data_IF_429804014559
#
_entry.id   IF_429804014559
#
_cell.length_a   1.000
_cell.length_b   1.000
_cell.length_c   1.000
_cell.angle_alpha   90.00
_cell.angle_beta   90.00
_cell.angle_gamma   90.00
#
_symmetry.space_group_name_H-M   'P 1'
#
loop_
_entity.id
_entity.type
_entity.pdbx_description
1 polymer ?
#
# COMPACT_ATOMS: atom_id res chain seq x y z
N UNK A 1 38.23 26.59 2.14
CA UNK A 1 38.86 24.85 1.78
C UNK A 1 38.30 24.25 2.61
N UNK A 2 37.69 22.88 2.18
CA UNK A 2 36.61 22.37 2.55
C UNK A 2 37.74 21.17 3.47
N UNK A 3 37.69 21.61 4.61
CA UNK A 3 38.40 20.22 5.67
C UNK A 3 37.79 19.36 5.65
N UNK A 4 38.35 17.86 5.24
CA UNK A 4 37.55 16.97 5.15
C UNK A 4 38.08 15.28 6.29
N UNK A 5 39.15 15.98 7.10
CA UNK A 5 40.37 15.30 7.68
C UNK A 5 39.64 15.11 9.28
N UNK A 6 38.47 15.56 9.79
CA UNK A 6 37.94 15.59 10.91
C UNK A 6 36.01 14.45 10.45
N UNK A 7 35.88 14.20 8.96
CA UNK A 7 34.89 13.31 8.76
C UNK A 7 35.05 12.33 8.94
N UNK A 8 34.01 11.62 10.21
CA UNK A 8 33.57 10.54 10.33
C UNK A 8 33.27 9.31 8.91
N UNK A 9 34.25 8.59 8.24
CA UNK A 9 34.15 7.65 7.62
C UNK A 9 32.63 7.15 7.62
N UNK A 10 31.61 6.95 6.51
CA UNK A 10 29.96 6.46 6.52
C UNK A 10 29.92 5.19 7.45
N UNK A 11 29.64 4.90 8.64
CA UNK A 11 28.87 3.50 9.18
C UNK A 11 28.41 2.34 8.21
N UNK A 12 28.09 1.56 7.95
CA UNK A 12 27.57 0.49 7.03
C UNK A 12 26.55 0.46 8.34
N UNK A 13 25.13 0.98 8.03
CA UNK A 13 23.92 0.30 8.92
C UNK A 13 23.96 -1.20 8.52
N UNK A 14 24.62 -2.15 9.24
CA UNK A 14 23.43 -3.13 8.95
C UNK A 14 22.14 -3.73 9.11
N UNK A 15 21.53 -4.13 7.96
CA UNK A 15 20.14 -4.31 7.88
C UNK A 15 19.42 -4.76 9.59
N UNK A 16 18.52 -4.40 9.94
CA UNK A 16 17.80 -5.01 10.51
C UNK A 16 17.02 -6.46 10.48
N UNK A 17 17.43 -7.41 11.05
CA UNK A 17 17.04 -8.36 10.56
C UNK A 17 15.49 -8.75 10.28
N UNK A 18 15.15 -9.75 9.11
CA UNK A 18 13.59 -9.95 8.47
C UNK A 18 12.71 -10.13 10.18
N UNK A 19 12.13 -9.87 9.97
CA UNK A 19 10.80 -10.20 11.23
C UNK A 19 11.22 -9.55 12.43
N UNK A 20 12.00 -8.93 13.07
CA UNK A 20 12.24 -7.98 13.63
C UNK A 20 11.40 -6.84 13.71
N UNK A 21 10.87 -7.27 15.12
CA UNK A 21 9.89 -5.88 15.67
C UNK A 21 10.39 -4.47 16.21
N UNK A 22 10.03 -3.34 16.18
CA UNK A 22 10.79 -2.15 16.24
C UNK A 22 9.78 -1.18 17.22
N UNK A 23 9.97 -0.42 17.81
CA UNK A 23 9.48 0.93 18.35
C UNK A 23 10.22 2.07 17.32
N UNK A 24 9.51 2.50 16.47
CA UNK A 24 9.81 3.25 15.30
C UNK A 24 9.59 5.07 15.31
N UNK A 25 10.22 5.79 15.60
CA UNK A 25 9.45 7.12 15.20
C UNK A 25 9.56 7.38 13.38
N UNK A 26 8.13 7.75 12.72
CA UNK A 26 7.92 8.25 11.45
C UNK A 26 8.70 9.73 11.21
N UNK A 27 9.77 9.90 10.22
CA UNK A 27 9.83 11.14 9.98
C UNK A 27 9.85 11.42 8.44
N UNK A 28 8.73 12.78 7.43
CA UNK A 28 8.43 12.79 6.10
C UNK A 28 9.07 13.59 5.74
N UNK A 29 10.34 13.44 5.08
CA UNK A 29 10.93 13.99 4.09
C UNK A 29 10.37 14.59 3.05
N UNK A 30 11.14 16.26 2.91
CA UNK A 30 10.19 17.47 2.07
C UNK A 30 10.07 16.54 0.53
N UNK A 31 9.41 16.92 0.01
CA UNK A 31 9.27 15.95 -1.99
C UNK A 31 9.38 16.95 -2.79
N UNK A 32 8.91 18.45 -2.37
CA UNK A 32 9.26 19.54 -3.05
C UNK A 32 8.02 19.52 -4.05
N UNK A 33 6.90 19.08 -3.81
CA UNK A 33 5.53 19.02 -4.50
C UNK A 33 4.61 19.22 -3.44
N UNK A 34 3.50 20.39 -3.67
CA UNK A 34 2.86 20.45 -2.67
C UNK A 34 1.52 19.31 -2.18
N UNK A 35 0.67 18.84 -1.38
CA UNK A 35 -0.26 18.39 -0.86
C UNK A 35 -1.87 18.61 -1.32
N UNK A 36 -2.55 18.60 -0.42
CA UNK A 36 -4.15 19.56 -0.40
C UNK A 36 -4.30 20.47 -0.31
N UNK A 37 -3.31 20.84 1.02
CA UNK A 37 -3.21 22.13 1.66
C UNK A 37 -2.06 22.79 2.00
N UNK A 38 -1.97 23.66 2.71
CA UNK A 38 -0.90 24.48 3.02
C UNK A 38 0.40 23.57 4.76
N UNK A 39 -0.85 22.98 4.97
CA UNK A 39 0.06 21.61 5.93
C UNK A 39 0.53 21.14 5.54
N UNK A 40 1.13 20.78 4.21
CA UNK A 40 1.14 19.52 3.31
C UNK A 40 2.00 20.48 2.11
N UNK A 41 2.57 21.54 2.10
CA UNK A 41 3.24 22.71 0.95
C UNK A 41 4.84 22.00 1.07
N UNK A 42 5.15 21.37 0.10
CA UNK A 42 6.60 21.00 -0.13
C UNK A 42 6.66 19.72 0.35
N UNK A 43 5.22 19.07 0.52
CA UNK A 43 5.55 17.66 1.08
C UNK A 43 5.64 16.45 0.25
N UNK A 44 5.08 16.45 -0.69
CA UNK A 44 4.95 15.32 -1.37
C UNK A 44 6.02 15.10 -2.72
N UNK A 45 6.45 14.18 -3.20
CA UNK A 45 7.31 13.39 -4.23
C UNK A 45 7.03 12.95 -4.81
N UNK A 46 7.25 12.99 -6.54
CA UNK A 46 7.07 12.58 -7.69
C UNK A 46 7.42 11.08 -7.61
N UNK A 47 6.96 10.28 -8.62
CA UNK A 47 7.10 9.15 -9.02
C UNK A 47 8.16 9.31 -10.01
N UNK A 48 9.65 8.60 -10.24
CA UNK A 48 10.64 8.96 -10.76
C UNK A 48 10.46 8.44 -12.25
N UNK A 49 8.70 7.87 -12.57
CA UNK A 49 8.68 7.25 -13.88
C UNK A 49 8.46 8.55 -14.79
N UNK A 50 8.48 9.10 -15.95
CA UNK A 50 8.44 10.04 -16.34
C UNK A 50 6.50 10.04 -17.12
N UNK A 51 6.41 10.98 -16.80
CA UNK A 51 4.66 11.09 -17.28
C UNK A 51 3.71 10.76 -15.89
N UNK A 52 4.52 9.76 -14.95
CA UNK A 52 3.61 9.56 -14.20
C UNK A 52 2.93 10.73 -13.04
N UNK A 53 1.76 10.44 -12.56
CA UNK A 53 1.35 11.25 -12.20
C UNK A 53 0.85 10.79 -10.34
N UNK A 54 2.06 9.72 -10.28
CA UNK A 54 1.73 9.78 -8.81
C UNK A 54 2.41 10.23 -7.94
N UNK A 55 1.43 10.58 -6.51
CA UNK A 55 2.52 11.64 -5.86
C UNK A 55 2.71 10.82 -4.39
N UNK A 56 3.82 10.72 -3.90
CA UNK A 56 3.97 10.06 -2.79
C UNK A 56 4.78 10.42 -1.30
N UNK A 57 4.58 10.21 0.14
CA UNK A 57 5.32 10.48 0.94
C UNK A 57 6.37 9.75 1.10
N UNK A 58 7.64 10.50 1.67
CA UNK A 58 8.98 10.50 1.66
C UNK A 58 9.59 9.76 2.81
N UNK A 59 8.82 8.35 3.57
CA UNK A 59 8.97 8.34 5.05
C UNK A 59 10.40 7.85 5.45
N UNK A 60 10.88 8.18 6.23
CA UNK A 60 11.81 7.97 7.47
C UNK A 60 11.68 7.28 8.65
N UNK A 61 11.72 5.79 9.22
CA UNK A 61 11.29 5.44 10.08
C UNK A 61 13.24 5.06 11.14
N UNK A 62 12.88 5.72 11.43
CA UNK A 62 14.38 5.51 13.53
C UNK A 62 13.43 5.14 14.01
N UNK A 63 14.29 4.06 14.45
CA UNK A 63 14.25 2.85 15.75
C UNK A 63 14.70 3.84 17.31
N UNK A 64 13.78 4.09 17.59
CA UNK A 64 13.65 4.76 18.95
C UNK A 64 14.09 3.98 20.43
N UNK A 65 13.95 2.57 20.37
CA UNK A 65 13.95 1.60 21.40
C UNK A 65 14.32 0.30 20.97
N UNK A 66 15.14 -0.42 22.15
CA UNK A 66 15.20 -2.26 21.69
C UNK A 66 16.84 -2.04 20.74
N UNK A 67 17.16 -3.19 20.20
CA UNK A 67 18.59 -4.07 20.11
C UNK A 67 18.91 -3.01 18.92
N UNK A 68 17.71 -2.34 18.08
CA UNK A 68 18.35 -1.53 16.56
C UNK A 68 18.56 -0.32 16.95
N UNK A 69 18.08 0.36 18.23
CA UNK A 69 17.65 1.93 18.41
C UNK A 69 19.35 2.86 17.35
N UNK A 70 18.81 3.57 16.88
CA UNK A 70 19.08 4.87 15.96
C UNK A 70 19.14 3.87 13.99
N UNK A 71 18.62 2.58 14.16
CA UNK A 71 18.90 2.44 12.87
C UNK A 71 17.28 2.90 11.76
N UNK A 72 17.62 3.27 10.66
CA UNK A 72 17.00 4.11 9.83
C UNK A 72 16.41 2.58 8.49
N UNK A 73 15.33 2.66 8.13
CA UNK A 73 14.84 2.52 7.08
C UNK A 73 13.63 3.73 6.37
N UNK A 74 13.99 3.11 5.10
CA UNK A 74 13.06 4.53 4.50
C UNK A 74 11.63 3.55 3.70
N UNK A 75 10.15 4.07 3.52
CA UNK A 75 9.36 3.73 2.49
C UNK A 75 8.49 4.69 1.99
N UNK A 76 8.30 4.89 1.22
CA UNK A 76 7.42 5.50 -0.30
C UNK A 76 6.23 5.17 -0.27
N UNK A 77 5.09 5.95 0.54
CA UNK A 77 3.57 5.71 0.11
C UNK A 77 2.67 6.44 -0.72
N UNK A 78 2.03 5.84 -1.56
CA UNK A 78 1.57 6.59 -2.56
C UNK A 78 0.10 7.22 -2.35
N UNK A 79 0.21 8.56 -2.35
CA UNK A 79 -1.01 9.32 -1.68
C UNK A 79 -1.83 9.91 -2.66
N UNK A 80 -1.42 10.07 -3.99
CA UNK A 80 -2.40 10.14 -5.09
C UNK A 80 -1.64 10.16 -6.47
N UNK A 81 -2.82 9.83 -7.23
CA UNK A 81 -2.44 9.28 -8.56
C UNK A 81 -2.46 8.00 -8.78
N UNK A 82 -1.79 7.46 -9.99
CA UNK A 82 -1.44 5.87 -10.17
C UNK A 82 -2.98 5.15 -10.62
N UNK A 83 -2.92 4.24 -10.51
CA UNK A 83 -4.05 3.14 -11.21
C UNK A 83 -5.35 3.43 -10.23
N UNK A 84 -6.41 3.52 -10.79
CA UNK A 84 -7.85 4.22 -10.06
C UNK A 84 -8.64 2.41 -10.11
N UNK A 85 -9.39 2.74 -9.16
CA UNK A 85 -10.65 1.65 -9.16
C UNK A 85 -12.09 2.09 -10.22
N UNK A 86 -12.98 1.14 -9.74
CA UNK A 86 -14.05 2.23 -10.55
C UNK A 86 -15.23 3.31 -10.00
N UNK A 87 -14.16 3.63 -9.18
CA UNK A 87 -15.00 4.54 -8.87
C UNK A 87 -14.13 6.77 -8.84
N UNK A 88 -13.07 5.86 -9.51
CA UNK A 88 -11.79 6.82 -9.58
C UNK A 88 -10.89 6.89 -8.48
N UNK A 89 -11.08 6.39 -7.64
CA UNK A 89 -10.29 6.42 -6.36
C UNK A 89 -9.06 5.39 -6.78
N UNK A 90 -7.82 6.33 -6.02
CA UNK A 90 -6.27 5.88 -6.09
C UNK A 90 -6.23 4.48 -5.40
N UNK A 91 -5.69 3.46 -5.94
CA UNK A 91 -5.68 2.05 -5.21
C UNK A 91 -4.86 2.31 -4.30
N UNK A 92 -3.19 2.68 -4.85
CA UNK A 92 -2.56 3.39 -4.01
C UNK A 92 -2.97 4.05 -2.73
N UNK A 93 -3.31 5.03 -3.07
CA UNK A 93 -4.34 5.70 -1.79
C UNK A 93 -4.87 5.05 -1.23
N UNK A 94 -5.63 4.14 -1.73
CA UNK A 94 -6.71 2.82 -0.49
C UNK A 94 -5.50 2.16 0.38
N UNK A 95 -4.85 1.92 -0.28
CA UNK A 95 -3.89 0.95 0.80
C UNK A 95 -3.04 1.85 1.77
N UNK A 96 -2.23 3.04 1.13
CA UNK A 96 -1.35 3.77 1.79
C UNK A 96 -2.55 4.09 3.33
N UNK A 97 -3.80 4.78 2.74
CA UNK A 97 -4.73 5.33 3.97
C UNK A 97 -5.24 4.38 5.18
N UNK A 98 -4.86 3.11 4.46
CA UNK A 98 -4.97 1.67 5.52
C UNK A 98 -4.39 1.72 6.84
N UNK A 99 -2.78 1.56 5.83
CA UNK A 99 -1.24 1.69 6.64
C UNK A 99 -0.64 2.94 7.57
N UNK A 100 -1.67 3.74 7.08
CA UNK A 100 -1.58 5.32 8.21
C UNK A 100 -2.61 5.36 9.09
N UNK A 101 -3.52 4.92 8.70
CA UNK A 101 -4.66 4.50 10.00
C UNK A 101 -3.85 3.20 11.66
N UNK A 102 -3.57 2.23 10.32
CA UNK A 102 -2.68 1.42 11.83
C UNK A 102 -1.71 2.21 12.25
N UNK A 103 -0.88 3.17 11.89
CA UNK A 103 0.38 4.00 12.61
C UNK A 103 -0.70 4.39 13.59
N UNK A 104 -1.32 5.05 12.84
CA UNK A 104 -2.46 6.47 14.07
C UNK A 104 -3.04 5.65 14.90
N UNK A 105 -3.66 4.21 14.90
CA UNK A 105 -4.06 3.45 16.18
C UNK A 105 -2.94 2.43 16.75
N UNK A 106 -1.63 2.24 16.78
CA UNK A 106 -0.66 2.21 17.13
C UNK A 106 0.03 3.24 17.84
N UNK A 107 0.23 4.36 17.46
CA UNK A 107 1.31 5.05 18.07
C UNK A 107 -0.06 5.54 19.46
N UNK A 108 -1.30 5.58 19.17
CA UNK A 108 -2.46 6.07 20.17
C UNK A 108 -3.03 5.16 20.98
N UNK A 109 -2.80 3.92 21.00
CA UNK A 109 -3.09 2.78 21.42
C UNK A 109 -4.68 2.26 21.40
N UNK A 110 -4.92 2.83 20.20
CA UNK A 110 -6.58 2.44 19.58
C UNK A 110 -7.25 1.01 19.23
N UNK A 111 -8.17 0.75 19.48
CA UNK A 111 -8.46 -0.38 19.21
C UNK A 111 -8.81 0.56 17.61
N UNK A 112 -8.27 -0.56 16.76
CA UNK A 112 -8.85 -0.76 15.50
C UNK A 112 -10.40 -1.10 15.16
N UNK A 113 -11.40 -1.29 15.76
CA UNK A 113 -12.44 -1.71 15.45
C UNK A 113 -13.65 -0.92 16.50
N UNK A 114 -13.11 0.23 17.42
CA UNK A 114 -13.58 0.99 17.75
C UNK A 114 -13.71 2.25 16.41
N UNK A 115 -15.25 2.40 16.58
CA UNK A 115 -15.45 3.56 15.53
C UNK A 115 -16.64 4.51 16.11
N UNK A 116 -16.40 4.96 17.66
CA UNK A 116 -16.77 5.51 18.50
C UNK A 116 -16.30 7.38 17.90
N UNK A 117 -16.94 8.41 17.89
CA UNK A 117 -16.81 9.54 17.61
C UNK A 117 -15.76 9.79 18.16
N UNK A 118 -15.21 9.90 19.22
CA UNK A 118 -13.53 9.95 20.13
C UNK A 118 -12.71 9.44 19.47
N UNK A 119 -12.89 8.00 18.75
CA UNK A 119 -11.63 6.93 18.03
C UNK A 119 -11.66 7.84 16.77
N UNK A 120 -12.90 8.33 16.05
CA UNK A 120 -12.72 8.45 14.63
C UNK A 120 -12.06 10.22 15.14
N UNK A 121 -12.32 10.74 15.82
CA UNK A 121 -11.65 12.31 15.93
C UNK A 121 -9.91 12.49 16.10
N UNK A 122 -9.17 11.18 16.91
CA UNK A 122 -8.21 11.62 16.54
C UNK A 122 -7.61 10.59 15.27
N UNK A 123 -8.16 9.98 14.59
CA UNK A 123 -8.05 9.77 13.14
C UNK A 123 -7.73 11.00 11.66
N UNK A 124 -8.63 11.99 12.51
CA UNK A 124 -8.58 13.20 11.75
C UNK A 124 -7.47 13.88 11.90
N UNK A 125 -6.93 13.86 10.37
CA UNK A 125 -5.53 15.05 10.30
C UNK A 125 -5.54 16.42 9.66
N UNK A 126 -5.23 17.13 10.10
CA UNK A 126 -5.26 18.24 9.26
C UNK A 126 -4.77 18.35 7.91
N UNK A 127 -3.40 17.41 7.66
CA UNK A 127 -2.84 17.24 6.41
C UNK A 127 -1.76 15.96 6.72
N UNK A 128 -1.43 15.72 5.89
CA UNK A 128 -0.52 14.47 5.66
C UNK A 128 0.55 14.53 6.71
N UNK A 129 1.00 16.15 7.20
CA UNK A 129 2.29 15.74 7.52
C UNK A 129 2.17 15.72 9.16
N UNK A 130 0.47 15.90 9.81
CA UNK A 130 1.02 15.51 10.95
C UNK A 130 0.84 13.80 11.52
N UNK A 131 1.24 13.04 10.29
CA UNK A 131 1.80 11.63 10.47
C UNK A 131 3.37 12.23 10.96
N UNK A 132 4.23 13.25 10.58
CA UNK A 132 5.71 13.25 10.91
C UNK A 132 5.72 13.32 12.83
N UNK A 133 6.54 12.77 13.11
CA UNK A 133 6.57 12.62 14.52
C UNK A 133 5.99 11.28 15.57
N UNK A 134 4.99 10.69 14.80
CA UNK A 134 4.45 9.65 15.48
C UNK A 134 5.13 8.68 15.89
N UNK A 135 5.33 7.54 16.96
CA UNK A 135 5.77 7.03 17.14
C UNK A 135 4.84 5.71 17.52
N UNK A 136 5.30 4.28 16.60
CA UNK A 136 4.59 3.44 16.82
C UNK A 136 5.30 2.03 16.59
N UNK A 137 4.59 0.71 17.09
CA UNK A 137 5.48 -0.62 16.97
C UNK A 137 4.95 -1.07 15.50
N UNK A 138 5.80 -2.03 14.91
CA UNK A 138 6.27 -1.93 13.75
C UNK A 138 6.87 -3.46 13.43
N UNK A 139 7.15 -4.06 12.49
CA UNK A 139 7.50 -5.29 11.93
C UNK A 139 8.28 -4.96 11.09
N UNK A 140 9.55 -5.27 10.64
CA UNK A 140 10.31 -4.58 9.76
C UNK A 140 10.59 -6.20 8.94
N UNK A 141 10.82 -5.72 7.43
CA UNK A 141 11.26 -7.08 6.71
C UNK A 141 12.29 -6.30 5.58
N UNK A 142 13.23 -7.55 5.70
CA UNK A 142 13.99 -6.97 4.24
C UNK A 142 13.72 -7.67 3.24
N UNK A 143 13.85 -6.38 2.20
CA UNK A 143 13.23 -6.48 0.56
C UNK A 143 14.75 -6.64 -0.29
N UNK A 144 14.64 -7.99 -1.11
CA UNK A 144 15.81 -7.74 -2.17
C UNK A 144 16.22 -6.47 -2.59
N UNK A 145 16.94 -6.34 -3.06
CA UNK A 145 17.44 -5.17 -4.17
C UNK A 145 16.81 -5.58 -5.63
N UNK A 146 15.94 -4.84 -6.42
CA UNK A 146 15.65 -5.45 -7.44
C UNK A 146 16.47 -5.10 -8.72
N UNK A 147 17.75 -4.94 -8.40
CA UNK A 147 18.83 -4.24 -9.35
C UNK A 147 20.05 -4.68 -8.66
N UNK A 148 21.05 -5.61 -9.11
CA UNK A 148 22.37 -6.41 -8.56
C UNK A 148 23.16 -5.41 -8.11
N UNK A 149 23.00 -3.83 -8.62
CA UNK A 149 23.80 -2.54 -8.61
C UNK A 149 23.42 -2.62 -6.51
N UNK A 150 22.52 -2.76 -6.23
CA UNK A 150 21.51 -2.42 -5.04
C UNK A 150 21.91 -3.55 -3.53
N UNK A 151 22.15 -3.13 -2.30
CA UNK A 151 22.16 -4.16 -1.83
C UNK A 151 20.23 -4.40 -1.02
N UNK A 152 20.52 -5.62 -0.36
CA UNK A 152 18.82 -5.26 0.27
C UNK A 152 18.70 -4.72 1.10
N UNK A 153 16.94 -4.12 0.82
CA UNK A 153 16.64 -2.94 2.06
C UNK A 153 16.00 -3.49 3.18
N UNK A 154 15.62 -2.59 3.99
CA UNK A 154 14.62 -2.14 5.35
C UNK A 154 13.82 -2.02 4.99
N UNK A 155 12.42 -2.56 4.96
CA UNK A 155 10.82 -2.14 4.81
C UNK A 155 9.67 -2.34 5.80
N UNK A 156 8.99 -1.30 5.83
CA UNK A 156 7.75 -1.69 6.88
C UNK A 156 7.25 -3.19 6.48
N UNK A 157 7.01 -3.86 6.87
CA UNK A 157 6.30 -5.00 6.65
C UNK A 157 4.70 -5.14 6.80
N UNK A 158 4.37 -4.64 8.10
CA UNK A 158 3.46 -3.97 8.66
C UNK A 158 3.49 -3.46 10.18
N UNK A 159 2.22 -2.85 10.72
CA UNK A 159 2.60 -2.11 11.51
C UNK A 159 1.70 -3.14 12.57
N UNK A 160 2.29 -3.21 14.22
CA UNK A 160 1.67 -3.55 15.01
C UNK A 160 1.06 -3.15 15.87
N UNK A 161 -0.37 -3.92 16.30
CA UNK A 161 -1.75 -2.85 16.41
C UNK A 161 -2.10 -3.36 18.01
N UNK A 162 -2.99 -2.64 18.95
CA UNK A 162 -2.58 -2.30 20.19
C UNK A 162 -3.46 -3.82 20.84
N UNK A 163 -4.37 -4.29 20.28
CA UNK A 163 -4.65 -5.82 20.39
C UNK A 163 -3.31 -6.60 20.23
N UNK A 164 -2.07 -6.72 19.69
CA UNK A 164 -1.29 -7.82 19.47
C UNK A 164 -0.29 -7.98 20.66
N UNK A 165 -0.04 -9.50 20.82
CA UNK A 165 0.99 -9.85 21.75
C UNK A 165 1.82 -9.13 22.15
N UNK A 166 2.65 -8.76 20.60
CA UNK A 166 3.91 -8.09 20.98
C UNK A 166 4.07 -6.46 21.63
N UNK A 167 3.21 -6.25 20.91
CA UNK A 167 2.56 -4.75 20.71
C UNK A 167 3.31 -3.77 22.35
N UNK A 168 2.28 -4.07 23.14
CA UNK A 168 2.92 -3.82 24.73
C UNK A 168 4.13 -3.55 25.08
N UNK A 169 5.00 -5.06 24.61
CA UNK A 169 6.79 -5.57 24.88
C UNK A 169 7.42 -4.25 23.98
N UNK A 170 7.45 -4.12 22.74
CA UNK A 170 7.45 -3.30 21.71
C UNK A 170 7.45 -1.87 22.29
N UNK A 171 6.27 -1.07 22.83
CA UNK A 171 6.23 0.01 22.83
C UNK A 171 6.75 0.14 24.15
N UNK A 172 6.95 -0.85 25.11
CA UNK A 172 7.73 -0.40 26.00
C UNK A 172 9.59 -0.66 26.20
N UNK A 173 9.84 -0.84 24.63
CA UNK A 173 11.23 -0.84 24.22
C UNK A 173 11.79 -2.03 25.08
N UNK A 174 11.10 -3.30 25.32
CA UNK A 174 11.59 -4.56 25.31
C UNK A 174 11.84 -5.33 24.21
N UNK A 175 12.48 -6.33 23.81
CA UNK A 175 13.14 -6.99 22.91
C UNK A 175 12.18 -8.41 22.34
N UNK A 176 11.53 -8.45 21.51
CA UNK A 176 10.60 -9.43 21.24
C UNK A 176 11.59 -10.11 20.10
N UNK A 177 11.50 -11.44 20.23
CA UNK A 177 12.03 -12.12 19.04
C UNK A 177 11.43 -12.10 17.55
N UNK A 178 12.55 -12.01 16.64
CA UNK A 178 12.22 -11.58 15.19
C UNK A 178 11.53 -12.81 14.31
N UNK A 179 10.47 -12.81 13.91
CA UNK A 179 9.49 -13.51 13.41
C UNK A 179 9.21 -13.67 12.21
N UNK A 180 10.31 -14.60 11.24
CA UNK A 180 10.45 -13.76 9.60
C UNK A 180 9.30 -14.30 8.84
N UNK A 181 9.21 -13.12 7.54
CA UNK A 181 7.87 -13.24 6.98
C UNK A 181 8.08 -14.16 5.88
N UNK A 182 6.55 -14.67 5.97
CA UNK A 182 7.38 -16.20 4.48
C UNK A 182 6.61 -15.49 3.14
N UNK A 183 6.48 -14.39 3.39
CA UNK A 183 5.83 -13.76 2.27
C UNK A 183 6.31 -14.02 0.74
N UNK A 184 6.37 -14.28 -0.04
CA UNK A 184 7.23 -14.96 -1.24
C UNK A 184 7.33 -13.01 -1.72
N UNK A 185 8.81 -13.15 -2.30
CA UNK A 185 9.09 -12.16 -2.97
C UNK A 185 8.14 -11.67 -3.98
N UNK A 186 8.06 -11.00 -4.40
CA UNK A 186 7.24 -10.12 -5.44
C UNK A 186 8.10 -10.31 -6.62
N UNK A 187 7.95 -10.93 -7.66
CA UNK A 187 8.94 -10.81 -8.64
C UNK A 187 9.01 -9.83 -9.37
N UNK A 188 10.39 -9.57 -9.70
CA UNK A 188 10.96 -8.53 -10.20
C UNK A 188 10.01 -8.13 -11.43
N UNK A 189 9.67 -7.28 -12.13
CA UNK A 189 8.99 -7.26 -13.42
C UNK A 189 10.30 -7.40 -14.10
N UNK A 190 10.23 -8.56 -14.51
CA UNK A 190 11.63 -8.75 -15.81
C UNK A 190 11.08 -7.60 -17.02
N UNK A 191 12.31 -6.72 -17.76
CA UNK A 191 12.25 -5.23 -18.53
C UNK A 191 11.74 -6.70 -19.66
N UNK A 192 10.66 -5.87 -20.15
CA UNK A 192 10.15 -6.47 -21.58
C UNK A 192 11.28 -6.98 -22.57
N UNK A 193 11.78 -7.46 -22.75
CA UNK A 193 12.30 -8.15 -23.98
C UNK A 193 12.40 -7.33 -25.20
N UNK A 194 12.57 -5.99 -25.58
CA UNK A 194 12.10 -5.49 -27.33
C UNK A 194 12.57 -6.46 -28.18
N UNK A 195 12.02 -7.55 -28.77
CA UNK A 195 11.91 -8.17 -29.77
C UNK A 195 12.33 -7.65 -31.26
N UNK A 196 13.73 -8.36 -31.43
CA UNK A 196 14.46 -7.65 -32.53
C UNK A 196 13.52 -7.76 -33.67
N UNK A 197 13.55 -6.18 -34.67
CA UNK A 197 12.50 -6.14 -35.72
C UNK A 197 12.71 -6.76 -37.06
N UNK A 198 13.22 -7.90 -37.09
CA UNK A 198 13.40 -8.89 -37.97
C UNK A 198 12.71 -10.44 -38.12
N UNK A 199 11.75 -10.62 -37.46
CA UNK A 199 10.68 -11.88 -37.58
C UNK A 199 9.42 -11.93 -38.84
N UNK A 200 9.21 -12.38 -39.52
CA UNK A 200 7.80 -12.51 -40.08
C UNK A 200 6.80 -13.21 -39.24
N UNK A 201 5.82 -12.51 -39.05
CA UNK A 201 4.33 -12.87 -37.89
C UNK A 201 3.81 -13.93 -38.16
N UNK A 202 4.67 -14.91 -37.46
CA UNK A 202 3.96 -16.05 -37.01
C UNK A 202 2.53 -16.36 -36.27
N UNK A 203 1.25 -15.92 -36.54
CA UNK A 203 0.33 -15.95 -35.80
C UNK A 203 -0.24 -16.83 -34.41
N UNK A 204 0.23 -16.63 -33.26
CA UNK A 204 -0.12 -17.39 -32.26
C UNK A 204 -1.80 -17.83 -32.00
N UNK A 205 -1.87 -19.17 -31.70
CA UNK A 205 -3.47 -19.15 -31.45
C UNK A 205 -3.70 -18.34 -29.86
N UNK A 206 -4.91 -17.52 -30.26
CA UNK A 206 -5.66 -16.72 -29.44
C UNK A 206 -5.81 -17.89 -28.37
N UNK A 207 -4.84 -17.56 -27.08
CA UNK A 207 -5.85 -17.82 -25.49
C UNK A 207 -7.44 -17.12 -25.59
N UNK A 208 -7.91 -18.65 -25.25
CA UNK A 208 -9.82 -18.24 -24.98
C UNK A 208 -9.78 -17.36 -24.02
N UNK A 209 -11.11 -16.71 -24.02
CA UNK A 209 -11.50 -15.59 -23.20
C UNK A 209 -12.21 -16.41 -22.30
N UNK A 210 -12.70 -16.31 -20.74
CA UNK A 210 -13.33 -17.68 -20.07
C UNK A 210 -14.31 -16.85 -19.95
N UNK A 211 -15.51 -16.67 -20.62
CA UNK A 211 -16.46 -15.46 -20.72
C UNK A 211 -17.29 -15.39 -22.14
N UNK A 212 -17.45 -16.59 -22.60
CA UNK A 212 -18.93 -16.66 -23.75
C UNK A 212 -19.63 -17.73 -23.88
N UNK A 213 -20.20 -17.44 -23.09
CA UNK A 213 -21.92 -18.46 -22.93
C UNK A 213 -22.31 -18.42 -24.29
N UNK A 214 -22.00 -19.78 -25.17
CA UNK A 214 -22.75 -19.91 -26.92
C UNK A 214 -24.23 -20.08 -26.64
N UNK A 215 -24.80 -19.06 -27.47
CA UNK A 215 -26.29 -18.79 -27.81
C UNK A 215 -26.23 -19.85 -28.68
N UNK A 216 -27.18 -21.03 -28.42
CA UNK A 216 -27.08 -22.16 -29.76
C UNK A 216 -28.20 -21.63 -30.81
N UNK A 217 -28.57 -21.62 -31.61
CA UNK A 217 -29.30 -21.16 -32.56
C UNK A 217 -29.78 -22.63 -33.57
N UNK A 218 -30.81 -23.14 -33.10
CA UNK A 218 -31.18 -24.13 -34.40
C UNK A 218 -32.40 -23.95 -34.69
N UNK A 219 -32.81 -24.27 -36.19
CA UNK A 219 -33.80 -24.07 -37.35
C UNK A 219 -35.28 -24.72 -36.72
N UNK A 220 -36.24 -24.26 -37.81
CA UNK A 220 -37.50 -24.01 -37.57
C UNK A 220 -38.58 -25.44 -38.23
N UNK A 221 -39.84 -25.75 -37.27
CA UNK A 221 -41.08 -26.04 -38.41
C UNK A 221 -41.99 -26.15 -37.70
N UNK A 222 -43.18 -26.08 -38.45
CA UNK A 222 -44.48 -25.26 -38.29
C UNK A 222 -45.19 -26.25 -37.18
N UNK A 223 -46.41 -25.44 -36.80
CA UNK A 223 -47.41 -24.96 -35.40
C UNK A 223 -48.79 -26.40 -35.64
N UNK A 224 -49.74 -27.04 -34.41
CA UNK A 224 -50.53 -26.39 -34.62
C UNK A 224 -50.95 -25.70 -33.34
N UNK A 225 -52.26 -24.38 -33.48
CA UNK A 225 -52.98 -23.94 -32.40
C UNK A 225 -53.75 -25.28 -31.84
N UNK A 226 -55.14 -24.78 -30.46
CA UNK A 226 -54.62 -23.23 -29.67
C UNK A 226 -55.13 -23.65 -28.32
N UNK A 227 -55.08 -22.78 -27.63
CA UNK A 227 -56.31 -22.70 -26.68
C UNK A 227 -56.13 -21.51 -25.13
N UNK A 228 -57.35 -20.86 -24.69
CA UNK A 228 -57.20 -19.63 -24.47
C UNK A 228 -56.87 -19.14 -22.87
N UNK A 229 -56.88 -17.47 -22.70
CA UNK A 229 -56.75 -17.10 -21.55
C UNK A 229 -57.07 -17.26 -20.57
N UNK A 230 -56.98 -16.79 -19.49
CA UNK A 230 -56.72 -15.81 -19.02
C UNK A 230 -56.11 -14.82 -17.53
N UNK A 231 -55.71 -13.31 -17.84
CA UNK A 231 -55.85 -12.66 -16.98
C UNK A 231 -55.31 -11.81 -15.62
N UNK A 232 -54.55 -11.03 -15.27
CA UNK A 232 -53.53 -10.60 -14.42
C UNK A 232 -54.67 -9.90 -13.20
N UNK A 233 -53.91 -10.41 -12.03
CA UNK A 233 -54.65 -8.92 -11.19
C UNK A 233 -53.21 -8.72 -9.97
N UNK A 234 -52.99 -7.19 -10.24
CA UNK A 234 -52.06 -6.65 -9.41
C UNK A 234 -53.31 -6.46 -7.76
N UNK A 235 -53.02 -6.16 -6.61
CA UNK A 235 -53.30 -5.67 -5.66
C UNK A 235 -53.20 -3.85 -5.58
N UNK A 236 -54.42 -3.40 -5.41
CA UNK A 236 -54.55 -2.08 -5.59
C UNK A 236 -54.92 -1.38 -4.35
N UNK A 237 -54.04 -0.91 -3.69
CA UNK A 237 -54.59 -0.17 -2.16
C UNK A 237 -53.07 0.90 -2.17
N UNK A 238 -53.14 2.73 -2.61
CA UNK A 238 -54.23 3.43 -2.41
C UNK A 238 -54.63 4.06 -3.19
N UNK A 239 -56.18 4.77 -3.19
CA UNK A 239 -56.78 5.70 -4.21
C UNK A 239 -56.04 7.11 -3.10
N UNK A 240 -55.58 7.89 -4.33
CA UNK A 240 -55.45 9.18 -3.68
C UNK A 240 -55.34 10.14 -5.41
#
# INVERSE_FOLDING_TARGET
MYDMNDAELPRSSDLIPDGSFVKVTMTIRPGGLDGQGEVDRSLLKAAKTPGSDVRMLDCEFTVTAGPHIRRKFWQMFTVAGGKVDEHGISIGWKISKGTFRAMIDSALGLDPQDMSEAARGKRVLRGLADLSGITFAAKVRVEPASDSRYGDSNRLDRVVLPGEPEYRQIMAGEAVPAQPSTRAARPAALPAAAAPAWAPAASAPAASRSWERPAAATPAQPAPQPAAAPTATSPAWLNG
#
